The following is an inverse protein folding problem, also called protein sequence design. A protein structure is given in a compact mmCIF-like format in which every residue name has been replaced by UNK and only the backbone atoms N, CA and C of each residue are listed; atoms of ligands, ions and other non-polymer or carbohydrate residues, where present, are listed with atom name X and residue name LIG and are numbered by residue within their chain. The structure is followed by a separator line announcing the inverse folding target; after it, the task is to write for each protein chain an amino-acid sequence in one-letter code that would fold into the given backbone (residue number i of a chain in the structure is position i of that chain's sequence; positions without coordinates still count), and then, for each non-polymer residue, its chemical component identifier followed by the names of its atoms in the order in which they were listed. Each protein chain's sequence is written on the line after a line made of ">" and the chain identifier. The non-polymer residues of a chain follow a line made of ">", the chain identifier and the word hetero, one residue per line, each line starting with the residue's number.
data_IF_214792816231
#
_entry.id   IF_214792816231
#
_cell.length_a   1.000
_cell.length_b   1.000
_cell.length_c   1.000
_cell.angle_alpha   90.00
_cell.angle_beta   90.00
_cell.angle_gamma   90.00
#
_symmetry.space_group_name_H-M   'P 1'
#
loop_
_entity.id
_entity.type
_entity.pdbx_description
1 polymer ?
#
# COMPACT_ATOMS: atom_id res chain seq x y z
N UNK A 1 -36.54 58.23 -28.82
CA UNK A 1 -35.48 57.16 -30.02
C UNK A 1 -33.96 57.47 -29.13
N UNK A 2 -33.16 56.54 -28.88
CA UNK A 2 -32.38 56.63 -28.54
C UNK A 2 -31.93 56.61 -27.00
N UNK A 3 -31.34 55.74 -26.25
CA UNK A 3 -29.89 54.34 -26.64
C UNK A 3 -29.76 53.80 -25.51
N UNK A 4 -30.09 52.38 -25.40
CA UNK A 4 -29.62 51.60 -25.03
C UNK A 4 -28.04 51.60 -24.34
N UNK A 5 -27.76 51.46 -23.09
CA UNK A 5 -25.95 51.46 -22.58
C UNK A 5 -26.64 49.90 -21.81
N UNK A 6 -26.03 48.98 -22.75
CA UNK A 6 -25.46 47.38 -22.22
C UNK A 6 -24.06 47.46 -21.76
N UNK A 7 -24.23 47.90 -20.39
CA UNK A 7 -22.43 47.37 -19.69
C UNK A 7 -22.19 46.04 -20.07
N UNK A 8 -21.69 45.23 -20.42
CA UNK A 8 -20.97 44.34 -20.52
C UNK A 8 -19.88 44.08 -19.33
N UNK A 9 -20.43 43.59 -18.09
CA UNK A 9 -19.54 43.25 -17.10
C UNK A 9 -18.79 42.00 -17.80
N UNK A 10 -17.52 42.40 -17.77
CA UNK A 10 -16.30 41.13 -18.55
C UNK A 10 -15.89 40.27 -17.10
N UNK A 11 -16.72 39.51 -16.65
CA UNK A 11 -16.37 38.51 -15.30
C UNK A 11 -15.79 37.73 -16.26
N UNK A 12 -14.28 38.11 -16.66
CA UNK A 12 -13.41 36.80 -16.65
C UNK A 12 -13.11 35.83 -15.68
N UNK A 13 -14.40 34.70 -15.45
CA UNK A 13 -13.76 33.60 -14.60
C UNK A 13 -13.07 32.77 -15.10
N UNK A 14 -11.40 33.16 -15.46
CA UNK A 14 -10.50 32.47 -15.78
C UNK A 14 -11.36 30.84 -14.84
N UNK A 15 -11.64 30.05 -15.52
CA UNK A 15 -11.72 29.11 -14.45
C UNK A 15 -10.36 27.86 -14.55
N UNK A 16 -9.50 28.47 -13.58
CA UNK A 16 -8.62 28.03 -12.94
C UNK A 16 -8.81 26.26 -13.10
N UNK A 17 -8.76 25.75 -14.54
CA UNK A 17 -8.31 24.43 -14.61
C UNK A 17 -7.11 23.94 -14.24
N UNK A 18 -7.44 23.74 -12.81
CA UNK A 18 -6.33 23.06 -11.94
C UNK A 18 -5.22 22.40 -13.01
N UNK A 19 -4.13 23.00 -13.58
CA UNK A 19 -2.54 22.00 -13.83
C UNK A 19 -2.61 20.45 -13.11
N UNK A 20 -2.94 19.36 -13.43
CA UNK A 20 -2.70 18.24 -12.88
C UNK A 20 -1.24 18.31 -13.21
N UNK A 21 0.01 18.65 -12.59
CA UNK A 21 1.38 18.15 -12.76
C UNK A 21 1.33 16.84 -14.15
N UNK A 22 1.46 16.62 -14.99
CA UNK A 22 1.76 15.00 -15.84
C UNK A 22 2.65 14.14 -14.89
N UNK A 23 1.86 13.44 -14.59
CA UNK A 23 2.23 12.19 -13.70
C UNK A 23 2.81 10.76 -14.40
N UNK A 24 3.57 10.46 -14.33
CA UNK A 24 4.41 8.79 -15.18
C UNK A 24 4.33 8.17 -14.10
N UNK A 25 4.03 6.91 -14.46
CA UNK A 25 4.21 5.83 -13.62
C UNK A 25 5.36 4.87 -14.39
N UNK A 26 6.50 4.27 -13.38
CA UNK A 26 7.57 3.71 -13.59
C UNK A 26 7.58 2.40 -13.05
N UNK A 27 8.00 1.72 -13.52
CA UNK A 27 8.44 0.41 -13.00
C UNK A 27 9.71 0.18 -12.20
N UNK A 28 9.71 -0.59 -10.90
CA UNK A 28 10.39 -0.15 -10.36
C UNK A 28 11.58 -1.47 -10.45
N UNK A 29 13.19 -1.12 -10.37
CA UNK A 29 13.81 -2.08 -10.39
C UNK A 29 14.64 -1.87 -9.15
N UNK A 30 15.82 -2.52 -8.82
CA UNK A 30 16.81 -2.72 -7.83
C UNK A 30 17.76 -1.50 -7.70
N UNK A 31 17.90 -0.69 -9.07
CA UNK A 31 18.53 0.40 -8.76
C UNK A 31 17.67 1.82 -8.40
N UNK A 32 16.32 1.59 -8.02
CA UNK A 32 15.28 2.33 -7.29
C UNK A 32 15.41 2.11 -5.96
N UNK A 33 15.92 1.08 -5.36
CA UNK A 33 15.66 1.07 -4.01
C UNK A 33 16.15 1.94 -3.07
N UNK A 34 17.12 2.53 -2.76
CA UNK A 34 17.56 3.55 -2.37
C UNK A 34 16.37 4.69 -2.17
N UNK A 35 16.04 5.22 -3.84
CA UNK A 35 14.63 6.39 -3.73
C UNK A 35 13.55 6.01 -2.89
N UNK A 36 13.33 4.94 -2.72
CA UNK A 36 12.32 3.95 -2.89
C UNK A 36 12.05 4.37 -0.94
N UNK A 37 13.23 3.89 -0.28
CA UNK A 37 13.35 3.68 0.72
C UNK A 37 13.29 4.89 1.63
N UNK A 38 14.06 6.08 0.86
CA UNK A 38 13.91 7.00 1.40
C UNK A 38 12.42 8.19 1.37
N UNK A 39 11.65 7.54 0.41
CA UNK A 39 10.29 7.82 0.27
C UNK A 39 9.50 7.32 1.42
N UNK A 40 9.40 6.15 1.54
CA UNK A 40 8.84 5.06 1.88
C UNK A 40 8.69 6.06 4.03
N UNK A 41 10.41 6.21 4.43
CA UNK A 41 10.61 6.57 5.56
C UNK A 41 9.58 7.51 5.74
N UNK A 42 9.75 8.36 4.84
CA UNK A 42 9.02 9.75 4.93
C UNK A 42 6.97 9.66 5.14
N UNK A 43 6.88 8.59 3.98
CA UNK A 43 5.57 9.10 4.11
C UNK A 43 4.54 7.89 4.25
N UNK A 44 5.28 6.25 4.89
CA UNK A 44 4.69 5.30 4.97
C UNK A 44 5.59 5.12 6.54
N UNK A 45 6.50 4.68 7.03
CA UNK A 45 7.04 4.34 8.21
C UNK A 45 6.61 5.23 9.27
N UNK A 46 6.49 6.10 9.41
CA UNK A 46 6.26 7.32 10.40
C UNK A 46 4.92 7.64 10.74
N UNK A 47 4.39 7.48 9.58
CA UNK A 47 2.90 7.73 9.26
C UNK A 47 1.83 6.40 8.90
N UNK A 48 2.17 5.27 8.88
CA UNK A 48 0.93 4.56 8.79
C UNK A 48 0.97 4.08 10.24
N UNK A 49 -0.16 3.74 10.57
CA UNK A 49 -0.99 3.76 11.98
C UNK A 49 -0.57 2.52 13.06
N UNK A 50 -0.44 1.16 12.34
CA UNK A 50 0.31 -0.17 12.99
C UNK A 50 2.11 0.86 13.47
N UNK A 51 2.48 0.80 12.80
CA UNK A 51 3.97 1.51 12.24
C UNK A 51 4.05 2.79 13.79
N UNK A 52 2.84 4.07 13.87
CA UNK A 52 3.19 4.44 14.95
C UNK A 52 2.75 3.97 16.68
N UNK A 53 1.52 3.67 15.96
CA UNK A 53 0.95 2.69 16.91
C UNK A 53 2.86 2.40 17.93
N UNK A 54 3.32 1.32 17.41
CA UNK A 54 4.60 0.50 18.10
C UNK A 54 5.39 1.71 17.85
N UNK A 55 5.79 2.85 17.35
CA UNK A 55 6.30 3.69 18.16
C UNK A 55 8.20 3.36 17.47
N UNK A 56 8.04 3.19 15.96
CA UNK A 56 8.84 2.94 15.40
C UNK A 56 9.69 3.69 15.12
N UNK A 57 11.38 3.62 14.85
CA UNK A 57 12.62 4.62 14.73
C UNK A 57 13.22 4.42 13.63
N UNK A 58 13.86 5.42 13.22
CA UNK A 58 14.54 5.69 11.64
C UNK A 58 15.77 4.54 12.22
N UNK A 59 16.39 4.66 13.05
CA UNK A 59 17.47 3.53 13.86
C UNK A 59 17.23 2.24 13.70
N UNK A 60 16.01 1.49 13.68
CA UNK A 60 15.37 0.29 13.98
C UNK A 60 15.11 -0.32 12.75
N UNK A 61 14.71 0.79 11.89
CA UNK A 61 14.10 0.14 10.18
C UNK A 61 15.26 0.05 9.81
N UNK A 62 16.49 0.42 9.54
CA UNK A 62 17.54 0.44 8.82
C UNK A 62 17.74 -0.50 8.14
N UNK A 63 17.65 -1.94 8.53
CA UNK A 63 18.05 -3.25 7.56
C UNK A 63 16.12 -3.75 7.56
N UNK A 64 15.86 -3.47 7.99
CA UNK A 64 14.25 -3.88 8.22
C UNK A 64 13.38 -3.52 6.54
N UNK A 65 13.59 -2.12 6.42
CA UNK A 65 13.16 -1.41 5.18
C UNK A 65 14.06 -1.68 4.23
N UNK A 66 14.95 -2.03 4.03
CA UNK A 66 15.76 -2.31 2.73
C UNK A 66 15.71 -3.73 2.17
N UNK A 67 15.71 -4.69 3.08
CA UNK A 67 15.03 -5.99 2.89
C UNK A 67 13.42 -6.00 2.52
N UNK A 68 12.66 -4.88 2.56
CA UNK A 68 11.63 -5.15 2.69
C UNK A 68 11.23 -4.80 1.15
N UNK A 69 11.73 -3.64 0.90
CA UNK A 69 11.97 -3.03 -0.29
C UNK A 69 12.37 -4.44 -1.04
N UNK A 70 13.75 -5.02 -1.14
CA UNK A 70 14.14 -5.73 -1.95
C UNK A 70 12.90 -6.68 -2.34
N UNK A 71 12.29 -7.47 -1.19
CA UNK A 71 11.19 -8.69 -1.57
C UNK A 71 10.05 -8.41 -2.37
N UNK A 72 9.98 -6.97 -2.68
CA UNK A 72 8.72 -6.48 -3.81
C UNK A 72 9.53 -6.17 -5.15
N UNK A 73 10.23 -5.85 -4.87
CA UNK A 73 10.87 -5.49 -6.19
C UNK A 73 11.60 -6.21 -6.96
N UNK A 74 12.11 -7.12 -6.43
CA UNK A 74 12.18 -8.48 -7.32
C UNK A 74 11.58 -9.32 -8.38
N UNK A 75 10.40 -8.57 -8.40
CA UNK A 75 9.12 -9.20 -8.98
C UNK A 75 8.66 -8.45 -10.19
N UNK A 76 9.26 -7.80 -9.87
CA UNK A 76 9.62 -6.35 -11.55
C UNK A 76 7.54 -6.26 -11.60
N UNK A 77 6.71 -6.60 -10.64
CA UNK A 77 5.46 -5.69 -10.27
C UNK A 77 5.42 -4.42 -9.49
N UNK A 78 6.25 -3.88 -9.03
CA UNK A 78 6.37 -2.84 -8.31
C UNK A 78 6.64 -1.48 -9.18
N UNK A 79 5.94 -0.64 -8.81
CA UNK A 79 5.37 0.55 -9.81
C UNK A 79 5.82 1.69 -8.67
N UNK A 80 6.53 2.75 -9.27
CA UNK A 80 6.35 4.38 -8.70
C UNK A 80 5.43 5.24 -9.53
N UNK A 81 4.39 6.01 -8.80
CA UNK A 81 4.26 7.56 -9.36
C UNK A 81 5.58 8.63 -9.66
N UNK A 82 5.72 9.05 -10.70
CA UNK A 82 6.76 10.44 -10.78
C UNK A 82 6.51 11.65 -11.14
N UNK A 83 6.22 12.99 -10.78
CA UNK A 83 6.28 13.78 -10.79
C UNK A 83 7.10 14.09 -12.33
N UNK A 84 6.67 15.97 -12.93
CA UNK A 84 7.79 15.83 -14.17
C UNK A 84 9.36 16.39 -13.77
N UNK A 85 9.63 16.66 -12.59
CA UNK A 85 11.14 16.94 -12.33
C UNK A 85 11.36 14.98 -11.78
N UNK A 86 11.29 13.86 -11.90
CA UNK A 86 11.43 12.62 -12.14
C UNK A 86 11.29 12.23 -10.51
N UNK A 87 10.76 13.41 -9.50
CA UNK A 87 10.49 13.10 -7.96
C UNK A 87 9.63 11.67 -7.99
N UNK A 88 9.57 10.97 -7.00
CA UNK A 88 8.85 9.71 -6.74
C UNK A 88 7.81 10.37 -5.25
N UNK A 89 6.72 10.32 -6.41
CA UNK A 89 5.10 10.99 -5.41
C UNK A 89 4.38 10.15 -4.79
N UNK A 90 4.25 8.64 -5.17
CA UNK A 90 3.89 7.72 -4.52
C UNK A 90 4.54 6.35 -5.27
N UNK A 91 4.33 5.26 -4.50
CA UNK A 91 4.80 3.93 -4.60
C UNK A 91 3.72 3.08 -4.22
N UNK A 92 3.63 1.73 -5.13
CA UNK A 92 3.36 0.44 -4.74
C UNK A 92 4.33 -0.45 -5.03
N UNK A 93 4.61 -0.79 -3.64
CA UNK A 93 5.47 -2.93 -3.48
C UNK A 93 4.47 -3.68 -3.83
N UNK A 94 4.47 -4.38 -4.78
CA UNK A 94 3.83 -5.23 -5.22
C UNK A 94 4.94 -6.32 -5.81
N UNK A 95 4.48 -7.47 -5.32
CA UNK A 95 5.49 -9.07 -5.54
C UNK A 95 4.00 -10.33 -6.33
N UNK A 96 4.28 -11.24 -7.19
CA UNK A 96 3.71 -12.08 -7.70
C UNK A 96 3.98 -13.39 -6.40
N UNK A 97 2.75 -13.60 -5.70
CA UNK A 97 3.14 -15.29 -4.57
C UNK A 97 2.28 -16.02 -5.18
N UNK A 98 3.11 -17.08 -5.02
CA UNK A 98 2.28 -18.86 -5.30
C UNK A 98 2.18 -19.37 -4.38
N UNK A 99 1.11 -20.40 -4.62
CA UNK A 99 0.12 -21.33 -4.09
C UNK A 99 1.18 -22.21 -3.77
N UNK A 100 1.72 -22.15 -2.25
CA UNK A 100 2.41 -23.61 -1.82
C UNK A 100 2.23 -24.81 -2.32
N UNK A 101 3.29 -25.25 -2.72
CA UNK A 101 3.81 -26.92 -3.04
C UNK A 101 4.06 -27.31 -1.69
N UNK A 102 2.88 -28.13 -0.91
CA UNK A 102 2.97 -28.56 -0.19
C UNK A 102 3.92 -28.43 1.17
N UNK A 103 4.43 -29.07 2.42
CA UNK A 103 4.87 -28.27 3.53
C UNK A 103 6.28 -27.81 3.44
N UNK A 104 6.31 -26.71 2.26
CA UNK A 104 7.40 -25.92 2.40
C UNK A 104 7.48 -24.84 3.66
N UNK A 105 8.71 -25.27 4.58
CA UNK A 105 8.93 -25.11 5.51
C UNK A 105 8.29 -23.83 6.03
N UNK A 106 7.57 -22.89 7.01
CA UNK A 106 7.03 -21.77 7.04
C UNK A 106 8.93 -21.17 7.63
N UNK A 107 9.30 -20.79 6.69
CA UNK A 107 10.02 -19.46 6.56
C UNK A 107 9.84 -18.61 7.70
N UNK A 108 10.74 -19.03 9.14
CA UNK A 108 11.02 -18.57 10.15
C UNK A 108 11.48 -16.74 9.51
N UNK A 109 10.30 -15.62 10.04
CA UNK A 109 10.62 -14.54 9.83
C UNK A 109 12.19 -14.05 10.46
N UNK A 110 12.77 -13.31 9.64
CA UNK A 110 14.05 -12.45 10.23
C UNK A 110 13.99 -11.80 11.68
N UNK A 111 14.54 -11.80 12.75
CA UNK A 111 14.89 -11.12 13.54
C UNK A 111 15.56 -10.01 13.62
N UNK A 112 15.00 -8.68 13.16
CA UNK A 112 15.89 -7.64 13.29
C UNK A 112 16.48 -6.95 14.80
N UNK A 113 16.24 -7.84 15.87
CA UNK A 113 16.94 -6.98 16.98
C UNK A 113 15.91 -6.11 17.75
N UNK A 114 14.72 -5.66 17.16
CA UNK A 114 14.03 -4.45 17.46
C UNK A 114 12.63 -5.17 17.28
N UNK A 115 11.54 -5.36 18.92
CA UNK A 115 10.47 -6.14 19.18
C UNK A 115 10.05 -5.24 18.31
N UNK A 116 9.62 -4.05 18.23
CA UNK A 116 8.81 -3.30 17.31
C UNK A 116 8.62 -3.56 15.75
N UNK A 117 9.66 -4.01 15.58
CA UNK A 117 9.71 -3.95 13.81
C UNK A 117 9.47 -5.26 13.71
N UNK A 118 10.02 -6.60 14.93
CA UNK A 118 9.48 -7.95 14.47
C UNK A 118 8.00 -7.97 14.81
N UNK A 119 7.19 -7.14 15.53
CA UNK A 119 6.25 -7.28 16.03
C UNK A 119 4.75 -6.81 14.45
N UNK A 120 5.21 -5.60 13.81
CA UNK A 120 4.66 -5.15 12.70
C UNK A 120 5.01 -6.21 11.95
N UNK A 121 6.07 -7.19 11.67
CA UNK A 121 6.08 -8.41 10.89
C UNK A 121 5.16 -9.59 11.51
N UNK A 122 5.39 -9.55 12.50
CA UNK A 122 4.45 -10.70 13.00
C UNK A 122 2.56 -10.48 12.95
N UNK A 123 2.62 -9.21 13.09
CA UNK A 123 1.06 -8.87 12.86
C UNK A 123 0.62 -8.95 11.42
N UNK A 124 1.36 -8.63 10.62
CA UNK A 124 1.24 -8.23 8.85
C UNK A 124 1.36 -10.24 8.74
N UNK A 125 2.22 -10.81 9.12
CA UNK A 125 2.10 -12.62 8.83
C UNK A 125 1.00 -13.31 9.02
N UNK A 126 0.55 -12.50 10.60
CA UNK A 126 -0.74 -13.37 10.94
C UNK A 126 -1.95 -13.43 10.19
N UNK A 127 -1.62 -12.04 9.20
CA UNK A 127 -2.95 -11.74 8.54
C UNK A 127 -2.75 -12.56 7.17
N UNK A 128 -1.19 -12.29 6.63
CA UNK A 128 -0.96 -13.28 4.96
C UNK A 128 -1.10 -14.42 5.61
N UNK A 129 -1.05 -15.07 6.53
CA UNK A 129 -0.68 -16.42 6.76
C UNK A 129 -2.44 -17.16 6.45
N UNK A 130 -3.46 -16.84 6.54
CA UNK A 130 -4.61 -17.02 6.04
C UNK A 130 -4.97 -16.78 4.80
N UNK A 131 -4.12 -16.56 3.82
CA UNK A 131 -4.41 -15.68 2.15
C UNK A 131 -4.79 -17.43 1.46
N UNK A 132 -3.91 -18.27 1.22
CA UNK A 132 -4.11 -19.50 0.80
C UNK A 132 -5.66 -20.60 1.29
N UNK A 133 -6.07 -20.09 2.54
CA UNK A 133 -7.19 -20.94 3.30
C UNK A 133 -8.21 -20.17 2.55
N UNK A 134 -8.36 -19.06 2.46
CA UNK A 134 -9.05 -18.17 2.11
C UNK A 134 -9.87 -17.72 0.25
N UNK A 135 -9.17 -17.87 -0.47
CA UNK A 135 -8.89 -17.65 -1.76
C UNK A 135 -9.18 -19.28 -2.39
N UNK A 136 -10.01 -19.00 -3.58
CA UNK A 136 -10.26 -20.38 -4.14
C UNK A 136 -9.53 -21.22 -4.20
N UNK A 137 -9.05 -22.56 -4.13
CA UNK A 137 -8.25 -23.98 -4.15
C UNK A 137 -7.77 -23.80 -5.10
N UNK A 138 -8.32 -23.19 -6.76
CA UNK A 138 -7.41 -23.95 -8.11
C UNK A 138 -6.95 -22.72 -8.26
N UNK A 139 -7.15 -21.62 -7.70
CA UNK A 139 -6.26 -20.20 -7.58
C UNK A 139 -4.54 -20.74 -7.44
N UNK A 140 -3.80 -20.23 -7.80
CA UNK A 140 -2.12 -20.55 -7.52
C UNK A 140 -1.61 -19.82 -7.61
N UNK A 141 -1.62 -18.62 -8.03
CA UNK A 141 -0.91 -17.19 -8.41
C UNK A 141 -1.73 -15.83 -8.04
N UNK A 142 -1.20 -15.59 -7.73
CA UNK A 142 -2.11 -13.67 -6.90
C UNK A 142 -0.91 -12.91 -7.18
N UNK A 143 -1.52 -11.36 -7.09
CA UNK A 143 -0.30 -10.21 -6.97
C UNK A 143 -0.64 -9.92 -5.34
N UNK A 144 0.55 -9.99 -4.50
CA UNK A 144 0.43 -9.45 -3.04
C UNK A 144 0.73 -7.73 -3.72
N UNK A 145 0.27 -6.91 -2.42
CA UNK A 145 0.66 -5.66 -2.68
C UNK A 145 1.04 -5.50 -0.92
N UNK A 146 2.35 -5.02 -0.88
CA UNK A 146 3.03 -4.59 0.44
C UNK A 146 2.87 -3.60 0.69
N UNK A 147 3.01 -2.58 0.08
CA UNK A 147 3.15 -0.78 0.82
C UNK A 147 2.57 -0.40 -0.38
N UNK A 148 1.32 0.17 -0.23
CA UNK A 148 1.10 1.75 -0.88
C UNK A 148 1.02 2.87 -0.38
N UNK A 149 1.67 3.76 -0.91
CA UNK A 149 1.89 4.97 0.16
C UNK A 149 2.06 6.41 -1.34
N UNK A 150 1.32 7.26 -0.73
CA UNK A 150 1.48 8.36 -2.10
C UNK A 150 1.87 9.96 -1.09
N UNK A 151 2.88 10.71 -2.10
CA UNK A 151 2.81 11.60 -0.81
C UNK A 151 1.58 13.05 -0.87
N UNK A 152 1.80 13.48 0.53
CA UNK A 152 0.23 14.13 1.03
C UNK A 152 -0.10 15.15 0.13
N UNK A 153 0.93 15.69 -0.77
CA UNK A 153 0.87 17.22 -1.52
C UNK A 153 -0.26 16.50 -2.58
N UNK A 154 0.23 15.06 -2.75
CA UNK A 154 -0.56 14.00 -4.09
C UNK A 154 -1.81 13.75 -3.86
N UNK A 155 -2.29 13.89 -2.62
CA UNK A 155 -3.12 12.86 -2.02
C UNK A 155 -4.28 13.54 -2.67
N UNK A 156 -5.81 12.34 -2.19
CA UNK A 156 -6.84 12.64 -2.59
C UNK A 156 -6.90 13.31 -4.40
N UNK A 157 -5.87 12.86 -4.73
CA UNK A 157 -5.60 13.43 -6.43
C UNK A 157 -6.55 11.55 -7.45
N UNK A 158 -6.74 10.78 -6.61
CA UNK A 158 -7.11 9.32 -7.12
C UNK A 158 -5.75 8.71 -7.51
N UNK A 159 -4.27 8.72 -6.96
CA UNK A 159 -2.97 8.44 -7.16
C UNK A 159 -3.11 7.05 -7.07
N UNK A 160 -3.42 7.03 -5.66
CA UNK A 160 -3.31 5.34 -5.12
C UNK A 160 -3.87 4.69 -5.68
N UNK A 161 -5.50 5.05 -5.96
CA UNK A 161 -6.00 3.88 -7.18
C UNK A 161 -5.51 3.80 -8.45
N UNK A 162 -4.77 4.69 -9.13
CA UNK A 162 -4.31 4.35 -10.13
C UNK A 162 -3.23 3.50 -9.94
N UNK A 163 -2.16 3.81 -8.95
CA UNK A 163 -1.33 2.79 -9.21
C UNK A 163 -2.18 1.18 -8.52
N UNK A 164 -2.66 1.40 -8.16
CA UNK A 164 -3.14 -0.05 -7.47
C UNK A 164 -3.67 -0.88 -8.84
N UNK A 165 -4.10 0.01 -9.92
CA UNK A 165 -4.80 -0.58 -11.14
C UNK A 165 -3.45 -0.51 -12.19
N UNK A 166 -2.34 -0.37 -12.03
CA UNK A 166 -1.67 0.21 -13.04
C UNK A 166 -1.12 -1.43 -13.44
N UNK A 167 -0.58 -1.25 -14.57
CA UNK A 167 -0.39 -2.83 -15.62
C UNK A 167 -1.10 -4.11 -14.77
N UNK A 168 -2.37 -4.13 -14.54
CA UNK A 168 -2.89 -5.42 -14.32
C UNK A 168 -3.47 -6.32 -15.22
N UNK A 169 -3.69 -5.60 -16.95
CA UNK A 169 -3.06 -7.10 -18.05
C UNK A 169 -2.21 -7.87 -17.84
N UNK A 170 -1.09 -6.76 -17.58
CA UNK A 170 0.19 -7.73 -17.62
C UNK A 170 0.12 -9.15 -16.12
N UNK A 171 -0.11 -8.61 -15.30
CA UNK A 171 -0.31 -9.18 -14.20
C UNK A 171 -1.49 -10.91 -14.27
N UNK A 172 -1.96 -9.85 -15.42
CA UNK A 172 -3.20 -11.39 -15.38
C UNK A 172 -2.61 -12.30 -16.52
N UNK A 173 -1.98 -11.88 -17.69
CA UNK A 173 -1.28 -12.67 -18.48
C UNK A 173 -0.43 -13.14 -17.67
N UNK A 174 0.60 -13.19 -16.60
CA UNK A 174 1.19 -13.76 -15.74
C UNK A 174 0.45 -14.75 -15.11
N UNK A 175 -0.77 -14.89 -15.36
CA UNK A 175 -1.81 -16.14 -14.58
C UNK A 175 -2.14 -15.94 -13.19
N UNK A 176 -2.09 -14.63 -12.72
CA UNK A 176 -2.47 -14.03 -11.22
C UNK A 176 -4.12 -14.71 -11.13
N UNK A 177 -4.60 -14.59 -10.77
CA UNK A 177 -5.98 -15.07 -10.32
C UNK A 177 -6.93 -13.84 -9.49
N UNK A 178 -6.02 -12.84 -8.61
CA UNK A 178 -6.28 -11.72 -7.96
C UNK A 178 -5.06 -11.06 -7.41
N UNK A 179 -6.26 -9.77 -7.00
CA UNK A 179 -4.73 -9.32 -5.79
C UNK A 179 -4.59 -9.44 -4.42
N UNK A 180 -3.64 -10.11 -3.72
CA UNK A 180 -4.55 -9.48 -2.12
C UNK A 180 -3.23 -8.59 -1.96
N UNK A 181 -4.22 -8.13 -0.48
CA UNK A 181 -3.19 -6.99 0.24
C UNK A 181 -3.38 -7.12 1.73
N UNK A 182 -2.66 -6.89 3.08
CA UNK A 182 -3.35 -6.17 4.32
C UNK A 182 -3.07 -4.80 4.43
N UNK A 183 -4.31 -4.46 5.05
CA UNK A 183 -4.36 -3.46 4.92
C UNK A 183 -4.79 -2.65 6.48
N UNK A 184 -3.55 -2.13 6.90
CA UNK A 184 -3.33 -2.07 8.62
C UNK A 184 -3.89 -0.62 8.78
N UNK A 185 -4.23 0.08 7.84
CA UNK A 185 -4.69 1.58 7.96
C UNK A 185 -6.44 2.17 7.87
N UNK A 186 -6.63 2.87 8.37
CA UNK A 186 -8.14 3.18 8.00
C UNK A 186 -8.03 3.61 6.65
N UNK A 187 -7.19 4.27 6.08
CA UNK A 187 -7.43 5.38 4.88
C UNK A 187 -6.60 3.79 3.62
N UNK A 188 -6.02 3.16 3.71
CA UNK A 188 -6.28 1.98 2.97
C UNK A 188 -7.09 0.77 3.24
N UNK A 189 -8.15 1.19 3.70
CA UNK A 189 -9.24 0.11 4.23
C UNK A 189 -10.39 0.90 4.13
N UNK A 190 -10.45 2.12 3.65
CA UNK A 190 -11.51 3.09 2.25
C UNK A 190 -11.00 2.47 1.21
N UNK A 191 -10.23 2.96 0.67
CA UNK A 191 -9.58 2.30 -0.65
C UNK A 191 -10.11 1.05 -1.16
N UNK A 192 -9.75 -0.01 0.16
CA UNK A 192 -10.14 -1.55 -0.48
C UNK A 192 -11.88 -1.56 -0.63
N UNK A 193 -12.23 -0.74 0.16
CA UNK A 193 -13.87 -1.09 0.27
C UNK A 193 -14.49 -0.55 -1.14
N UNK A 194 -14.04 0.67 -1.38
CA UNK A 194 -14.22 1.19 -2.97
C UNK A 194 -13.78 0.61 -3.88
N UNK A 195 -12.86 -0.36 -4.18
CA UNK A 195 -12.44 -0.92 -5.12
C UNK A 195 -12.69 -2.27 -5.10
N UNK A 196 -13.80 -3.03 -4.13
CA UNK A 196 -14.59 -4.26 -4.84
C UNK A 196 -13.62 -5.06 -4.21
N UNK A 197 -12.64 -4.82 -3.43
CA UNK A 197 -11.79 -6.29 -2.34
C UNK A 197 -12.75 -6.65 -1.57
N UNK A 198 -12.85 -8.27 -1.39
CA UNK A 198 -13.57 -9.01 -0.76
C UNK A 198 -12.29 -9.24 0.76
N UNK A 199 -13.18 -9.34 1.85
CA UNK A 199 -12.51 -9.04 3.14
C UNK A 199 -12.02 -10.30 3.06
N UNK A 200 -11.36 -11.23 3.44
CA UNK A 200 -10.97 -12.42 3.64
C UNK A 200 -10.85 -12.94 5.02
N UNK A 201 -10.06 -11.42 5.44
CA UNK A 201 -10.10 -11.71 7.43
C UNK A 201 -9.19 -10.93 7.96
N UNK A 202 -9.69 -10.59 9.55
CA UNK A 202 -9.28 -9.87 10.05
C UNK A 202 -9.17 -9.94 11.64
N UNK A 203 -8.37 -9.05 11.91
CA UNK A 203 -7.63 -9.17 13.12
C UNK A 203 -7.61 -7.88 14.15
N UNK A 204 -8.82 -7.73 15.30
CA UNK A 204 -9.09 -6.79 15.78
C UNK A 204 -7.51 -6.12 16.51
N UNK A 205 -7.44 -5.09 16.68
CA UNK A 205 -6.60 -4.97 17.80
C UNK A 205 -6.40 -5.15 19.23
N UNK A 206 -7.25 -4.92 19.35
CA UNK A 206 -8.48 -5.83 20.86
C UNK A 206 -7.89 -6.88 21.24
N UNK A 207 -7.67 -7.77 20.33
CA UNK A 207 -7.38 -8.59 20.53
C UNK A 207 -6.30 -9.52 20.02
N UNK A 208 -5.36 -8.60 19.81
CA UNK A 208 -3.98 -8.73 19.76
C UNK A 208 -3.04 -7.86 20.97
N UNK A 209 -2.74 -8.84 21.71
CA UNK A 209 -2.42 -8.99 23.09
C UNK A 209 -0.95 -9.37 23.33
N UNK A 210 -0.61 -9.26 24.49
CA UNK A 210 1.09 -9.33 24.94
C UNK A 210 0.52 -10.61 26.00
N UNK A 211 1.54 -11.20 26.50
CA UNK A 211 1.45 -12.35 27.22
C UNK A 211 0.84 -12.16 28.70
N UNK A 212 0.40 -10.21 29.02
CA UNK A 212 -0.17 -10.11 30.11
C UNK A 212 -1.69 -9.77 29.86
N UNK A 213 -2.23 -9.88 28.68
CA UNK A 213 -3.20 -8.97 28.08
C UNK A 213 -3.63 -8.35 28.33
N UNK A 214 -2.26 -7.08 28.04
CA UNK A 214 -2.35 -6.09 27.33
C UNK A 214 -2.32 -5.66 26.03
N UNK A 215 -3.45 -4.65 25.50
CA UNK A 215 -3.24 -4.48 23.53
C UNK A 215 -2.17 -4.05 23.35
N UNK A 216 -1.50 -4.57 22.26
CA UNK A 216 0.16 -4.48 21.90
C UNK A 216 0.01 -3.23 20.59
N UNK A 217 -1.25 -3.00 19.30
CA UNK A 217 -1.16 -2.26 18.63
C UNK A 217 -2.43 -1.08 19.43
N UNK A 218 -1.92 0.39 20.20
CA UNK A 218 -3.27 1.20 19.93
C UNK A 218 -3.15 2.22 19.12
N UNK A 219 -3.82 2.55 17.99
CA UNK A 219 -3.81 3.63 16.59
C UNK A 219 -4.54 4.60 17.58
N UNK A 220 -3.98 5.82 16.96
CA UNK A 220 -4.67 7.12 17.66
C UNK A 220 -5.80 7.79 16.55
N UNK A 221 -5.96 7.46 15.30
CA UNK A 221 -6.71 7.75 14.09
C UNK A 221 -7.73 7.17 14.00
N UNK A 222 -7.96 5.87 15.28
CA UNK A 222 -9.59 5.19 14.92
C UNK A 222 -9.42 3.60 14.23
N UNK A 223 -7.73 3.48 13.93
CA UNK A 223 -7.67 1.96 13.45
C UNK A 223 -7.67 1.28 14.12
N UNK A 224 -8.57 0.08 14.05
CA UNK A 224 -8.95 -0.78 15.36
C UNK A 224 -8.49 -2.15 14.80
N UNK A 225 -8.62 -2.36 13.44
CA UNK A 225 -8.09 -3.67 12.84
C UNK A 225 -7.35 -3.22 11.96
N UNK A 226 -6.87 -4.32 11.60
CA UNK A 226 -6.00 -5.00 10.25
C UNK A 226 -6.83 -5.95 9.41
N UNK A 227 -7.19 -6.21 8.47
CA UNK A 227 -7.45 -6.99 7.31
C UNK A 227 -6.98 -7.41 6.26
N UNK A 228 -7.08 -8.73 6.10
CA UNK A 228 -6.44 -9.41 4.28
C UNK A 228 -7.67 -9.15 3.70
N UNK A 229 -7.70 -8.94 2.47
CA UNK A 229 -8.23 -8.51 1.54
C UNK A 229 -8.02 -8.99 0.08
N UNK A 230 -8.88 -9.49 -0.92
CA UNK A 230 -8.44 -9.96 -2.26
C UNK A 230 -9.50 -9.41 -3.02
N UNK A 231 -9.64 -8.77 -4.28
CA UNK A 231 -9.79 -8.73 -5.60
C UNK A 231 -9.56 -9.12 -6.37
N UNK A 232 -10.76 -10.37 -6.94
CA UNK A 232 -10.36 -10.78 -8.69
C UNK A 232 -9.99 -10.54 -9.52
N UNK A 233 -9.38 -11.16 -10.12
CA UNK A 233 -8.66 -10.10 -11.60
C UNK A 233 -9.30 -11.33 -12.40
N UNK A 234 -10.56 -10.44 -13.28
CA UNK A 234 -11.09 -11.26 -14.77
C UNK A 234 -10.60 -11.33 -16.19
#
# INVERSE_FOLDING_TARGET
>A
MLSRILRASSASSFSRCARTDPVRFVRLTAADSSDVCNFLMRTFIYTEPTNAALKLQEHQVVEWLPDYVANYIGSNQSYSARNEHDKIIGVRLSSIVERPKGTSGVETPKDYGHWNVNEVDRYVNALYSQLWSKVPSHWNKLLRNGALSVDEDYGNRGMGRALLHHNLEEVKAEGCKGIASEFTALKSQKIAIKNNYLILHEILHKDWLDEKGNQIIACTDGTDRGFLACMPLE
#
